data_IF_792359906696
#
_entry.id   IF_792359906696
#
_cell.length_a   1.000
_cell.length_b   1.000
_cell.length_c   1.000
_cell.angle_alpha   90.00
_cell.angle_beta   90.00
_cell.angle_gamma   90.00
#
_symmetry.space_group_name_H-M   'P 1'
#
loop_
_entity.id
_entity.type
_entity.pdbx_description
1 polymer ?
#
# COMPACT_ATOMS: atom_id res chain seq x y z
N UNK A 1 -2.49 -9.98 -4.19
CA UNK A 1 -2.51 -9.04 -4.14
C UNK A 1 -3.05 -8.64 -2.95
N UNK A 2 -4.58 -9.00 -2.55
CA UNK A 2 -5.33 -8.49 -1.51
C UNK A 2 -4.36 -8.85 -0.13
N UNK A 3 -4.05 -10.08 0.23
CA UNK A 3 -3.52 -10.73 1.05
C UNK A 3 -2.27 -9.51 1.42
N UNK A 4 -1.31 -9.42 0.56
CA UNK A 4 0.12 -8.61 0.53
C UNK A 4 -0.52 -6.79 0.98
N UNK A 5 -1.28 -6.62 -0.08
CA UNK A 5 -2.16 -5.35 0.17
C UNK A 5 -2.34 -5.35 2.10
N UNK A 6 -3.19 -5.70 2.26
CA UNK A 6 -3.63 -5.78 3.74
C UNK A 6 -2.23 -5.74 4.50
N UNK A 7 -1.30 -6.67 4.43
CA UNK A 7 -0.51 -6.66 5.15
C UNK A 7 0.93 -5.77 5.37
N UNK A 8 0.65 -5.45 4.23
CA UNK A 8 1.65 -4.16 3.75
C UNK A 8 1.37 -2.87 4.60
N UNK A 9 -0.24 -2.32 4.30
CA UNK A 9 -1.20 -1.43 4.71
C UNK A 9 -1.20 -1.53 6.31
N UNK A 10 -0.97 -2.62 7.11
CA UNK A 10 -1.47 -2.58 8.44
C UNK A 10 0.28 -2.53 8.48
N UNK A 11 1.13 -3.17 8.22
CA UNK A 11 2.53 -2.76 9.04
C UNK A 11 2.73 -1.14 8.70
N UNK A 12 2.69 -0.70 7.56
CA UNK A 12 2.74 1.24 7.48
C UNK A 12 1.81 1.68 8.30
N UNK A 13 0.96 1.49 8.64
CA UNK A 13 0.21 2.10 9.51
C UNK A 13 0.37 2.51 10.74
N UNK A 14 1.23 1.36 11.32
CA UNK A 14 1.52 0.75 12.51
C UNK A 14 3.00 1.30 12.86
N UNK A 15 3.81 1.25 11.74
CA UNK A 15 4.46 1.94 11.53
C UNK A 15 4.90 3.84 11.80
N UNK A 16 3.55 3.94 10.89
CA UNK A 16 3.70 5.73 10.17
C UNK A 16 2.80 5.96 11.96
N UNK A 17 2.33 5.59 12.47
CA UNK A 17 1.48 5.83 13.71
C UNK A 17 2.91 5.86 15.16
N UNK A 18 4.00 4.53 15.44
CA UNK A 18 5.00 5.25 16.20
C UNK A 18 5.85 6.27 15.23
N UNK A 19 6.16 6.69 14.23
CA UNK A 19 6.82 7.31 13.50
C UNK A 19 5.87 9.33 13.90
N UNK A 20 4.95 9.40 13.80
CA UNK A 20 4.32 10.23 14.53
C UNK A 20 4.62 10.93 15.95
N UNK A 21 4.28 9.66 16.70
CA UNK A 21 4.39 9.51 18.18
C UNK A 21 6.06 9.53 18.53
N UNK A 22 6.83 8.89 18.33
CA UNK A 22 8.27 9.08 19.03
C UNK A 22 9.01 9.75 17.97
N UNK A 23 9.66 10.56 18.10
CA UNK A 23 11.02 11.83 17.39
C UNK A 23 12.28 10.55 16.66
N UNK A 24 12.48 10.23 17.89
CA UNK A 24 13.84 9.01 17.72
C UNK A 24 13.26 8.10 16.21
N UNK A 25 12.31 7.47 16.10
CA UNK A 25 11.57 6.44 15.63
C UNK A 25 11.64 6.87 13.98
N UNK A 26 10.85 7.78 14.28
CA UNK A 26 10.90 9.11 13.08
C UNK A 26 12.52 9.04 11.95
N UNK A 27 13.19 9.62 12.70
CA UNK A 27 14.32 10.19 12.17
C UNK A 27 15.08 8.82 11.50
N UNK A 28 14.34 7.38 12.38
CA UNK A 28 15.22 6.27 11.83
C UNK A 28 14.37 5.57 10.42
N UNK A 29 13.01 5.45 10.68
CA UNK A 29 11.78 5.25 9.52
C UNK A 29 12.27 6.27 8.63
N UNK A 30 12.44 7.22 8.51
CA UNK A 30 12.62 8.26 7.20
C UNK A 30 13.29 7.67 5.98
N UNK A 31 14.20 7.55 6.34
CA UNK A 31 15.52 6.79 5.86
C UNK A 31 15.36 5.83 5.64
N UNK A 32 14.84 4.92 6.36
CA UNK A 32 14.76 3.09 5.64
C UNK A 32 13.06 3.53 4.65
N UNK A 33 12.53 4.09 4.45
CA UNK A 33 11.44 4.44 3.67
C UNK A 33 11.74 4.75 2.54
N UNK A 34 12.49 5.49 2.61
CA UNK A 34 13.08 5.96 1.08
C UNK A 34 14.00 4.99 1.03
N UNK A 35 14.73 4.14 1.42
CA UNK A 35 15.54 2.80 0.62
C UNK A 35 14.97 2.46 -0.06
N UNK A 36 13.60 1.83 1.08
CA UNK A 36 12.56 0.69 0.49
C UNK A 36 12.05 1.56 -1.26
N UNK A 37 11.62 2.60 -0.88
CA UNK A 37 11.27 3.42 -2.28
C UNK A 37 12.16 3.35 -3.36
N UNK A 38 13.14 3.19 -3.18
CA UNK A 38 14.11 2.85 -4.48
C UNK A 38 14.57 1.16 -5.11
N UNK A 39 14.04 0.39 -3.81
CA UNK A 39 14.29 -0.73 -4.27
C UNK A 39 13.86 -1.48 -5.32
N UNK A 40 14.34 -1.65 -6.82
CA UNK A 40 13.74 -2.36 -8.15
C UNK A 40 13.05 -4.06 -6.99
N UNK A 41 11.91 -3.22 -7.07
CA UNK A 41 10.67 -4.73 -6.83
C UNK A 41 11.36 -6.44 -7.67
N UNK A 42 11.25 -5.34 -9.55
CA UNK A 42 11.56 -6.59 -10.23
C UNK A 42 13.11 -7.14 -9.92
N UNK A 43 13.84 -6.53 -9.26
CA UNK A 43 15.19 -7.84 -8.95
C UNK A 43 15.11 -8.29 -7.66
N UNK A 44 13.94 -8.01 -7.14
CA UNK A 44 13.77 -8.73 -5.72
C UNK A 44 13.05 -10.00 -5.88
N UNK A 45 12.30 -10.09 -7.09
CA UNK A 45 11.38 -11.01 -7.01
C UNK A 45 11.65 -12.43 -7.49
N UNK A 46 12.72 -12.47 -8.43
CA UNK A 46 13.93 -14.12 -8.45
C UNK A 46 14.52 -14.67 -6.98
N UNK A 47 15.03 -13.36 -6.35
CA UNK A 47 15.60 -13.67 -4.82
C UNK A 47 14.54 -15.03 -4.55
N UNK A 48 13.29 -14.47 -3.95
CA UNK A 48 12.15 -14.06 -3.10
C UNK A 48 11.35 -15.57 -3.61
N UNK A 49 11.04 -16.03 -4.72
CA UNK A 49 11.06 -17.03 -5.35
C UNK A 49 12.23 -18.00 -5.28
N UNK A 50 13.48 -17.85 -5.17
CA UNK A 50 14.66 -18.92 -4.77
C UNK A 50 14.34 -19.45 -3.75
N UNK A 51 13.83 -18.63 -2.83
CA UNK A 51 14.14 -18.56 -1.02
C UNK A 51 12.98 -19.28 -0.15
N UNK A 52 11.95 -18.71 -0.95
CA UNK A 52 11.05 -19.51 -0.31
C UNK A 52 10.03 -20.51 -1.64
N UNK A 53 10.37 -21.20 -3.15
CA UNK A 53 10.12 -21.34 -3.79
C UNK A 53 9.08 -21.23 -4.60
N UNK A 54 9.35 -21.46 -6.06
CA UNK A 54 8.36 -20.32 -6.93
C UNK A 54 7.27 -20.73 -7.30
N UNK A 55 6.45 -21.84 -6.29
CA UNK A 55 5.09 -21.95 -6.39
C UNK A 55 4.70 -21.17 -5.39
N UNK A 56 5.05 -21.00 -4.20
CA UNK A 56 4.95 -20.23 -3.04
C UNK A 56 4.10 -18.86 -3.22
N UNK A 57 3.19 -18.89 -2.37
CA UNK A 57 2.33 -17.93 -2.48
C UNK A 57 3.28 -16.33 -1.66
N UNK A 58 4.25 -16.83 -0.55
CA UNK A 58 4.36 -15.89 0.10
C UNK A 58 5.35 -15.32 -0.63
N UNK A 59 6.36 -15.24 -1.44
CA UNK A 59 6.80 -14.38 -1.86
C UNK A 59 6.09 -13.34 -2.78
N UNK A 60 5.02 -13.89 -3.50
CA UNK A 60 4.26 -12.97 -4.20
C UNK A 60 3.69 -11.68 -3.02
N UNK A 61 3.46 -12.57 -2.24
CA UNK A 61 2.25 -11.18 -0.89
C UNK A 61 3.28 -10.62 -0.34
N UNK A 62 4.62 -11.16 0.08
CA UNK A 62 5.81 -10.06 0.14
C UNK A 62 6.31 -8.84 -0.63
N UNK A 63 6.04 -9.06 -1.84
CA UNK A 63 6.21 -8.20 -2.86
C UNK A 63 5.18 -7.26 -2.95
N UNK A 64 4.05 -7.60 -3.08
CA UNK A 64 2.86 -6.82 -3.28
C UNK A 64 2.61 -5.89 -1.38
N UNK A 65 3.02 -6.48 -0.39
CA UNK A 65 3.19 -5.77 0.75
C UNK A 65 4.10 -4.58 0.71
N UNK A 66 5.75 -5.06 0.25
CA UNK A 66 6.54 -4.18 0.07
C UNK A 66 5.54 -2.67 -0.77
N UNK A 67 5.56 -2.81 -2.12
CA UNK A 67 4.92 -1.90 -2.70
C UNK A 67 3.90 -0.96 -2.47
N UNK A 68 2.66 -1.70 -1.81
CA UNK A 68 1.61 -1.35 -1.00
C UNK A 68 2.17 -0.03 0.37
N UNK A 69 3.63 -0.81 1.44
CA UNK A 69 3.82 -0.14 2.49
C UNK A 69 4.27 0.97 2.08
N UNK A 70 4.79 1.60 1.25
CA UNK A 70 5.59 3.04 1.11
C UNK A 70 4.37 3.72 0.91
N UNK A 71 3.80 3.58 -0.17
CA UNK A 71 2.39 4.90 -0.64
C UNK A 71 1.75 5.13 1.05
N UNK A 72 0.94 4.43 1.73
CA UNK A 72 0.58 4.04 3.17
C UNK A 72 1.08 4.62 3.92
N UNK A 73 2.66 4.27 4.26
CA UNK A 73 3.46 4.70 5.16
C UNK A 73 3.33 6.19 5.63
N UNK A 74 3.75 6.60 4.16
CA UNK A 74 4.06 8.13 3.86
C UNK A 74 2.38 9.31 3.53
N UNK A 75 1.39 8.57 3.40
CA UNK A 75 0.48 9.35 3.36
C UNK A 75 -0.27 9.25 4.90
N UNK A 76 -0.53 8.37 5.20
CA UNK A 76 -0.67 8.20 6.86
C UNK A 76 -0.01 9.31 7.68
N UNK A 77 1.22 8.86 7.95
CA UNK A 77 2.27 9.90 8.40
C UNK A 77 2.31 11.30 8.26
N UNK A 78 1.72 11.89 6.92
CA UNK A 78 1.07 12.88 6.66
C UNK A 78 0.01 13.44 6.95
N UNK A 79 -1.03 12.67 7.13
CA UNK A 79 -2.32 12.77 7.89
C UNK A 79 -2.49 12.67 9.60
N UNK A 80 -1.55 11.95 10.15
CA UNK A 80 -1.43 12.52 11.34
C UNK A 80 -0.63 13.48 11.56
N UNK A 81 0.15 13.97 11.10
CA UNK A 81 0.97 15.67 11.34
C UNK A 81 0.53 16.53 10.67
N UNK A 82 -1.00 16.63 10.13
CA UNK A 82 -1.38 17.81 9.45
C UNK A 82 -2.56 18.05 10.31
N UNK A 83 -2.46 18.14 11.70
CA UNK A 83 -3.36 18.74 12.87
C UNK A 83 -2.99 19.94 12.76
N UNK A 84 -3.72 21.55 12.44
CA UNK A 84 -3.63 22.29 12.75
C UNK A 84 -2.94 22.74 14.52
N UNK A 85 -1.98 23.57 14.55
CA UNK A 85 -1.89 23.73 16.16
C UNK A 85 -3.17 24.37 17.14
N UNK A 86 -3.56 25.21 16.59
CA UNK A 86 -4.81 25.98 17.08
C UNK A 86 -6.10 25.32 17.36
N UNK A 87 -6.45 23.94 16.62
CA UNK A 87 -7.14 22.80 16.93
C UNK A 87 -6.76 22.47 18.21
N UNK A 88 -6.03 22.15 18.42
CA UNK A 88 -5.03 21.14 19.36
C UNK A 88 -5.04 21.57 20.61
N UNK A 89 -4.77 23.17 20.55
CA UNK A 89 -4.47 24.19 21.79
C UNK A 89 -5.78 24.68 22.22
N UNK A 90 -6.97 24.65 21.42
CA UNK A 90 -7.83 24.25 21.62
C UNK A 90 -9.00 23.57 22.08
N UNK A 91 -8.76 21.93 22.16
CA UNK A 91 -8.98 21.08 22.89
C UNK A 91 -7.84 20.86 23.89
N UNK A 92 -7.04 21.58 23.97
CA UNK A 92 -6.36 21.77 25.57
C UNK A 92 -6.85 22.64 26.10
N UNK A 93 -7.03 23.95 25.61
CA UNK A 93 -7.42 24.88 26.71
C UNK A 93 -9.20 24.26 26.84
N UNK A 94 -10.23 23.31 26.45
CA UNK A 94 -10.93 22.80 26.72
C UNK A 94 -10.83 21.17 28.20
N UNK A 95 -9.72 20.96 28.41
CA UNK A 95 -9.63 20.24 29.09
C UNK A 95 -9.50 18.47 28.31
N UNK A 96 -9.49 18.67 27.33
CA UNK A 96 -9.63 17.65 26.76
C UNK A 96 -7.97 16.28 26.80
N UNK A 97 -8.04 15.12 27.15
CA UNK A 97 -7.08 14.87 27.18
C UNK A 97 -6.26 14.18 25.95
N UNK A 98 -5.10 13.57 25.85
CA UNK A 98 -4.86 13.33 24.65
C UNK A 98 -5.31 12.16 24.06
N UNK A 99 -5.54 11.24 24.64
CA UNK A 99 -6.47 10.42 23.92
C UNK A 99 -8.08 10.68 22.74
N UNK A 100 -8.07 11.58 23.91
CA UNK A 100 -9.96 12.52 23.40
C UNK A 100 -9.28 13.35 22.03
N UNK A 101 -7.93 14.22 22.07
CA UNK A 101 -7.41 15.11 21.14
C UNK A 101 -6.81 13.57 19.86
N UNK A 102 -6.60 12.67 20.10
CA UNK A 102 -6.38 11.83 19.15
C UNK A 102 -7.34 11.12 18.54
N UNK A 103 -8.73 10.74 19.09
CA UNK A 103 -9.83 10.16 18.66
C UNK A 103 -11.18 11.15 18.11
N UNK A 104 -11.02 12.61 18.49
CA UNK A 104 -11.59 13.44 18.23
C UNK A 104 -11.06 14.74 16.82
N UNK A 105 -9.59 14.61 16.61
CA UNK A 105 -8.82 15.79 16.20
C UNK A 105 -7.81 14.75 15.08
N UNK A 106 -7.29 13.96 15.64
CA UNK A 106 -6.15 13.51 14.56
C UNK A 106 -6.65 12.24 14.15
N UNK A 107 -6.89 11.58 14.28
CA UNK A 107 -7.42 10.21 13.44
C UNK A 107 -9.00 10.68 12.43
N UNK A 108 -9.92 11.39 13.16
CA UNK A 108 -10.47 11.98 11.68
C UNK A 108 -9.95 12.75 10.72
N UNK A 109 -8.41 13.85 11.27
CA UNK A 109 -7.86 13.89 10.35
C UNK A 109 -7.09 13.52 9.49
N UNK A 110 -6.38 12.04 10.02
CA UNK A 110 -5.59 11.40 9.03
C UNK A 110 -6.50 10.63 8.30
N UNK A 111 -7.67 10.26 8.60
CA UNK A 111 -8.15 9.38 7.71
C UNK A 111 -8.54 9.84 6.20
N UNK A 112 -8.85 10.35 5.45
CA UNK A 112 -8.57 10.82 4.50
C UNK A 112 -7.39 10.46 3.41
N UNK A 113 -6.04 10.85 4.02
CA UNK A 113 -4.85 10.78 3.70
C UNK A 113 -4.46 8.78 3.93
N UNK A 114 -5.29 8.04 4.93
CA UNK A 114 -5.28 7.03 5.15
C UNK A 114 -5.60 5.94 3.58
N UNK A 115 -6.50 6.71 3.26
CA UNK A 115 -7.65 6.60 2.38
C UNK A 115 -7.00 6.55 1.07
N UNK A 116 -6.62 7.61 0.83
CA UNK A 116 -5.75 8.09 -0.63
C UNK A 116 -4.30 7.14 -0.63
N UNK A 117 -3.72 6.73 0.64
CA UNK A 117 -2.30 5.92 0.77
C UNK A 117 -3.15 4.99 -0.31
N UNK A 118 -4.35 4.08 0.64
CA UNK A 118 -4.70 2.91 0.59
C UNK A 118 -5.04 3.01 -1.10
N UNK A 119 -5.64 4.02 -1.81
CA UNK A 119 -5.69 3.65 -3.29
C UNK A 119 -4.26 3.74 -4.29
N UNK A 120 -3.42 4.57 -3.47
CA UNK A 120 -2.41 4.62 -4.28
C UNK A 120 -1.69 3.11 -4.17
N UNK A 121 -1.62 2.31 -3.01
CA UNK A 121 -0.97 0.57 -2.72
C UNK A 121 -1.63 -0.17 -3.52
N UNK A 122 -3.09 0.01 -3.48
CA UNK A 122 -3.90 -1.11 -4.45
C UNK A 122 -3.66 -1.22 -5.90
N UNK A 123 -3.16 -0.21 -6.23
CA UNK A 123 -3.02 -0.51 -8.04
C UNK A 123 -1.31 -1.24 -8.12
N UNK A 124 -0.20 -0.15 -7.33
CA UNK A 124 0.88 -1.07 -7.08
C UNK A 124 1.13 -2.26 -6.81
N UNK A 125 0.37 -2.70 -5.52
CA UNK A 125 -0.03 -3.81 -4.97
C UNK A 125 -0.08 -5.14 -6.21
N UNK A 126 -1.25 -5.09 -7.03
CA UNK A 126 -1.76 -5.49 -7.86
C UNK A 126 -0.61 -5.68 -9.25
N UNK A 127 0.23 -4.18 -9.20
CA UNK A 127 1.11 -4.10 -10.49
C UNK A 127 2.64 -5.76 -9.92
N UNK A 128 2.80 -5.11 -8.56
CA UNK A 128 3.83 -5.88 -7.98
C UNK A 128 3.72 -7.48 -8.17
N UNK A 129 2.46 -7.97 -7.72
CA UNK A 129 1.91 -9.25 -7.50
C UNK A 129 2.00 -9.88 -9.21
N UNK A 130 2.06 -9.38 -10.01
CA UNK A 130 1.61 -9.70 -11.38
C UNK A 130 3.03 -9.59 -12.12
N UNK A 131 4.28 -8.69 -11.50
CA UNK A 131 5.52 -8.89 -12.36
C UNK A 131 6.20 -10.36 -11.48
N UNK A 132 5.83 -10.20 -9.81
CA UNK A 132 6.31 -11.45 -9.05
C UNK A 132 5.59 -12.99 -9.60
N UNK A 133 4.49 -12.85 -10.65
CA UNK A 133 4.07 -13.86 -11.20
C UNK A 133 4.78 -14.40 -12.22
N UNK A 134 5.20 -13.03 -12.99
CA UNK A 134 5.74 -13.26 -14.48
C UNK A 134 7.01 -13.70 -14.40
N UNK A 135 8.21 -13.36 -13.42
CA UNK A 135 9.08 -14.24 -13.15
C UNK A 135 9.48 -15.09 -12.34
N UNK A 136 8.44 -15.94 -12.14
CA UNK A 136 8.12 -17.10 -11.56
C UNK A 136 7.07 -17.67 -10.36
N UNK A 137 5.97 -17.13 -10.57
CA UNK A 137 4.81 -17.41 -9.83
C UNK A 137 4.37 -19.17 -10.20
N UNK A 138 3.19 -19.27 -9.55
CA UNK A 138 2.73 -20.58 -9.24
C UNK A 138 1.86 -20.48 -10.93
N UNK A 139 1.35 -21.91 -11.34
CA UNK A 139 1.16 -21.87 -12.81
C UNK A 139 -0.06 -21.55 -13.16
N UNK A 140 -1.04 -21.20 -12.13
CA UNK A 140 -2.31 -20.84 -12.50
C UNK A 140 -2.46 -19.27 -12.15
N UNK A 141 -1.21 -18.09 -12.31
CA UNK A 141 -1.25 -17.10 -12.26
C UNK A 141 -1.39 -16.42 -13.27
N UNK A 142 -2.05 -14.99 -13.33
CA UNK A 142 -2.29 -13.89 -14.52
C UNK A 142 -0.60 -13.58 -15.12
N UNK A 143 0.29 -13.12 -13.96
CA UNK A 143 1.61 -12.80 -14.57
C UNK A 143 2.39 -13.89 -15.13
N UNK A 144 2.11 -15.52 -14.57
CA UNK A 144 3.05 -16.58 -15.34
C UNK A 144 2.06 -17.12 -16.67
N UNK A 145 1.05 -16.95 -16.99
CA UNK A 145 0.12 -17.24 -18.06
C UNK A 145 0.65 -15.73 -19.36
N UNK A 146 0.59 -14.79 -18.86
CA UNK A 146 1.70 -13.59 -19.55
C UNK A 146 2.39 -14.15 -20.11
N UNK A 147 3.88 -14.57 -19.26
CA UNK A 147 4.78 -15.14 -19.65
C UNK A 147 5.23 -16.07 -20.19
N UNK A 148 4.34 -17.29 -20.24
CA UNK A 148 4.13 -18.47 -20.76
C UNK A 148 3.27 -18.09 -22.63
N UNK A 149 2.54 -17.61 -22.41
CA UNK A 149 2.51 -17.08 -23.74
C UNK A 149 3.25 -16.69 -24.73
N UNK A 150 3.71 -15.58 -23.89
CA UNK A 150 4.70 -14.38 -25.02
C UNK A 150 5.99 -15.47 -24.91
N UNK A 151 6.41 -16.36 -24.44
CA UNK A 151 7.38 -17.01 -24.50
C UNK A 151 7.44 -17.98 -25.59
N UNK A 152 5.59 -18.56 -25.79
CA UNK A 152 5.26 -19.76 -26.86
C UNK A 152 5.03 -18.78 -28.13
N UNK A 153 5.33 -17.89 -28.41
CA UNK A 153 4.99 -16.71 -29.67
C UNK A 153 3.37 -16.06 -29.62
N UNK A 154 2.82 -16.80 -28.57
CA UNK A 154 0.93 -16.27 -28.39
C UNK A 154 0.74 -14.98 -28.31
N UNK A 155 1.18 -13.94 -28.68
CA UNK A 155 0.87 -12.52 -28.39
C UNK A 155 -0.16 -12.26 -28.46
N UNK A 156 -1.17 -12.93 -28.72
CA UNK A 156 -2.67 -12.00 -28.85
C UNK A 156 -3.41 -12.82 -27.49
N UNK A 157 -3.09 -14.35 -26.96
CA UNK A 157 -3.30 -14.71 -25.59
C UNK A 157 -2.68 -14.23 -24.26
N UNK A 158 -1.47 -13.63 -24.78
CA UNK A 158 -0.42 -12.77 -23.48
C UNK A 158 -1.03 -11.71 -23.64
N UNK A 159 -1.55 -10.64 -24.73
CA UNK A 159 -2.17 -9.50 -24.39
C UNK A 159 -3.32 -9.70 -23.67
N UNK A 160 -4.40 -10.65 -23.99
CA UNK A 160 -5.70 -10.61 -23.72
C UNK A 160 -5.66 -11.12 -22.11
N UNK A 161 -4.47 -11.51 -21.28
CA UNK A 161 -4.25 -11.55 -20.15
C UNK A 161 -3.38 -10.62 -19.72
N UNK A 162 -2.55 -10.20 -20.12
CA UNK A 162 -2.36 -8.35 -19.93
C UNK A 162 -3.51 -7.47 -19.61
N UNK A 163 -4.71 -7.74 -20.61
CA UNK A 163 -5.75 -7.08 -20.30
C UNK A 163 -7.17 -6.95 -19.25
N UNK A 164 -6.93 -8.43 -18.88
CA UNK A 164 -7.16 -8.39 -17.79
C UNK A 164 -6.41 -8.43 -16.19
N UNK A 165 -5.46 -8.22 -16.64
CA UNK A 165 -4.07 -7.99 -15.44
C UNK A 165 -4.72 -6.19 -15.29
N UNK A 166 -5.35 -5.24 -16.56
CA UNK A 166 -5.47 -4.30 -16.18
C UNK A 166 -6.71 -4.19 -15.53
N UNK A 167 -7.71 -5.14 -16.24
CA UNK A 167 -9.04 -4.60 -15.25
C UNK A 167 -9.50 -5.55 -14.08
N UNK A 168 -8.25 -5.88 -13.57
CA UNK A 168 -8.22 -6.49 -12.14
C UNK A 168 -7.62 -5.34 -11.52
N UNK A 169 -6.46 -4.58 -11.72
CA UNK A 169 -5.72 -2.95 -11.32
C UNK A 169 -6.86 -2.05 -11.48
N UNK A 170 -7.64 -1.88 -12.37
CA UNK A 170 -8.98 -0.99 -12.21
C UNK A 170 -9.91 -1.04 -11.01
N UNK A 171 -10.23 -2.87 -10.81
CA UNK A 171 -10.90 -2.92 -9.68
C UNK A 171 -10.80 -2.25 -8.46
N UNK A 172 -9.81 -2.69 -8.30
CA UNK A 172 -8.93 -2.16 -7.27
C UNK A 172 -9.08 -1.06 -6.93
N UNK A 173 -8.41 -0.12 -7.87
CA UNK A 173 -8.42 1.41 -7.89
C UNK A 173 -10.05 1.68 -7.76
N UNK A 174 -10.99 1.65 -8.41
CA UNK A 174 -11.97 1.69 -8.49
C UNK A 174 -13.05 1.33 -6.91
N UNK A 175 -12.98 0.35 -6.37
CA UNK A 175 -13.09 -0.31 -5.00
C UNK A 175 -12.18 0.86 -3.72
N UNK A 176 -11.10 1.28 -4.28
CA UNK A 176 -10.21 2.30 -3.07
C UNK A 176 -10.79 3.82 -3.46
N UNK A 177 -11.13 3.89 -4.31
CA UNK A 177 -11.79 5.27 -5.01
C UNK A 177 -13.14 5.65 -4.64
N UNK A 178 -13.66 4.78 -4.67
CA UNK A 178 -15.23 4.66 -4.23
C UNK A 178 -15.26 4.68 -2.39
N UNK A 179 -14.58 4.20 -1.84
CA UNK A 179 -14.00 4.05 -0.07
C UNK A 179 -13.42 5.65 -0.06
N UNK A 180 -12.60 6.20 -0.62
CA UNK A 180 -12.06 7.76 -0.07
C UNK A 180 -13.61 8.50 -0.36
N UNK A 181 -14.20 8.27 -1.51
CA UNK A 181 -15.54 9.87 -1.58
C UNK A 181 -16.34 9.24 -0.23
N UNK A 182 -16.90 7.89 -0.41
CA UNK A 182 -17.60 7.98 1.28
C UNK A 182 -17.38 8.41 1.99
N UNK A 183 -15.68 7.90 2.65
CA UNK A 183 -14.86 8.95 3.94
C UNK A 183 -15.12 10.13 3.86
N UNK A 184 -14.87 11.33 2.35
CA UNK A 184 -14.53 12.21 2.28
C UNK A 184 -15.74 13.09 2.07
N UNK A 185 -16.82 12.83 1.59
CA UNK A 185 -17.98 12.89 1.77
C UNK A 185 -18.81 13.56 2.95
N UNK A 186 -18.61 12.62 3.91
CA UNK A 186 -19.20 13.01 5.26
C UNK A 186 -19.31 14.01 5.54
N UNK A 187 -17.73 14.77 5.40
CA UNK A 187 -17.22 15.78 6.10
C UNK A 187 -17.66 17.01 5.20
N UNK A 188 -19.09 17.47 5.98
CA UNK A 188 -19.06 19.33 5.94
C UNK A 188 -17.57 19.70 5.84
N UNK A 189 -17.38 20.59 5.03
CA UNK A 189 -16.74 21.88 5.33
C UNK A 189 -16.61 22.52 6.45
#
# INVERSE_FOLDING_TARGET
ALLGLAAGAIVAIVAAGLAATFRPIDGMLAPLVAAIAVVPIVAITPILNTMFGASSQFGRQSIAALAAFVPVFINVLRGLRQTRPVHRDLLRASGASGSQTFRFLTLPTALPHLVTGLRVASSLAVIAALVAEYFGGPADGIGTAIAGYAKSGKAALAFAYVAGGVAIGLAFFLVTLLLEWLVTRRRPT
#
